data_IF_300242368686
#
_entry.id   IF_300242368686
#
_cell.length_a   1.000
_cell.length_b   1.000
_cell.length_c   1.000
_cell.angle_alpha   90.00
_cell.angle_beta   90.00
_cell.angle_gamma   90.00
#
_symmetry.space_group_name_H-M   'P 1'
#
loop_
_entity.id
_entity.type
_entity.pdbx_description
1 polymer ?
#
# COMPACT_ATOMS: atom_id res chain seq x y z
N UNK A 1 5.24 -18.45 35.81
CA UNK A 1 5.51 -17.33 36.16
C UNK A 1 4.32 -16.61 36.79
N UNK A 2 3.88 -15.55 37.11
CA UNK A 2 2.94 -15.26 38.24
C UNK A 2 1.97 -14.44 37.01
N UNK A 3 0.74 -14.42 37.31
CA UNK A 3 -0.25 -13.78 36.12
C UNK A 3 0.19 -11.82 36.88
N UNK A 4 1.04 -11.43 37.87
CA UNK A 4 1.51 -10.26 38.00
C UNK A 4 2.60 -9.69 36.97
N UNK A 5 3.57 -10.67 36.60
CA UNK A 5 4.66 -10.60 35.70
C UNK A 5 3.95 -10.65 34.22
N UNK A 6 3.32 -11.73 33.81
CA UNK A 6 2.33 -11.89 32.36
C UNK A 6 1.72 -10.62 32.38
N UNK A 7 0.68 -9.99 33.10
CA UNK A 7 0.04 -8.71 32.95
C UNK A 7 1.18 -7.62 32.89
N UNK A 8 1.89 -7.57 33.65
CA UNK A 8 3.19 -6.27 33.34
C UNK A 8 3.98 -6.14 31.96
N UNK A 9 4.22 -7.54 31.44
CA UNK A 9 4.58 -7.55 30.01
C UNK A 9 3.49 -7.47 29.15
N UNK A 10 2.27 -8.14 28.91
CA UNK A 10 1.75 -8.10 28.12
C UNK A 10 0.73 -6.29 28.45
N UNK A 11 0.79 -5.85 29.08
CA UNK A 11 0.58 -4.44 29.28
C UNK A 11 1.49 -3.32 28.17
N UNK A 12 2.23 -3.53 27.93
CA UNK A 12 3.78 -2.64 27.44
C UNK A 12 3.54 -3.55 25.87
N UNK A 13 3.42 -4.85 25.82
CA UNK A 13 3.51 -5.46 24.70
C UNK A 13 2.25 -6.45 24.34
N UNK A 14 1.28 -5.66 23.79
CA UNK A 14 0.28 -6.69 23.80
C UNK A 14 0.03 -7.75 23.10
N UNK A 15 -0.09 -8.96 23.25
CA UNK A 15 -0.44 -10.71 23.03
C UNK A 15 -0.81 -10.53 21.17
N UNK A 16 0.32 -10.73 20.50
CA UNK A 16 0.51 -11.02 18.89
C UNK A 16 -0.17 -12.56 18.36
N UNK A 17 -0.22 -13.62 19.50
CA UNK A 17 -0.61 -14.82 19.39
C UNK A 17 -1.80 -15.41 20.06
N UNK A 18 -2.35 -16.62 19.66
CA UNK A 18 -3.39 -17.07 20.68
C UNK A 18 -3.43 -17.38 21.62
N UNK A 19 -1.99 -18.16 21.90
CA UNK A 19 -1.85 -18.61 23.24
C UNK A 19 -1.18 -17.00 24.24
N UNK A 20 -0.80 -16.49 23.53
CA UNK A 20 -0.66 -14.75 24.20
C UNK A 20 -2.35 -14.68 24.61
N UNK A 21 -2.93 -14.50 23.74
CA UNK A 21 -3.94 -13.80 24.44
C UNK A 21 -4.65 -14.37 25.32
N UNK A 22 -4.64 -15.75 25.10
CA UNK A 22 -5.05 -16.58 26.30
C UNK A 22 -4.44 -16.62 27.77
N UNK A 23 -3.07 -16.30 27.43
CA UNK A 23 -2.65 -16.43 28.91
C UNK A 23 -2.38 -14.91 29.58
N UNK A 24 -2.68 -13.93 28.71
CA UNK A 24 -3.25 -12.73 29.18
C UNK A 24 -4.74 -12.60 29.78
N UNK A 25 -5.26 -12.99 29.31
CA UNK A 25 -7.13 -13.26 29.70
C UNK A 25 -6.77 -13.78 31.04
N UNK A 26 -6.50 -15.07 31.23
CA UNK A 26 -6.38 -15.75 32.32
C UNK A 26 -5.72 -15.17 33.29
N UNK A 27 -4.54 -14.33 32.97
CA UNK A 27 -3.65 -13.57 33.88
C UNK A 27 -4.43 -12.16 34.43
N UNK A 28 -5.27 -11.73 33.66
CA UNK A 28 -6.05 -10.93 34.31
C UNK A 28 -7.24 -11.17 35.16
N UNK A 29 -8.32 -12.59 34.98
CA UNK A 29 -8.75 -13.16 35.34
C UNK A 29 -7.91 -13.76 37.12
N UNK A 30 -6.83 -13.88 37.03
CA UNK A 30 -6.56 -14.38 38.33
C UNK A 30 -6.12 -13.08 38.94
N UNK A 31 -6.55 -11.41 38.99
CA UNK A 31 -5.84 -10.83 39.24
C UNK A 31 -6.94 -9.82 39.48
N UNK A 32 -8.41 -10.71 39.21
CA UNK A 32 -9.42 -9.88 39.59
C UNK A 32 -9.81 -8.50 38.77
N UNK A 33 -9.05 -8.42 37.34
CA UNK A 33 -9.10 -7.62 36.74
C UNK A 33 -10.46 -7.37 35.53
N UNK A 34 -11.41 -7.43 35.96
CA UNK A 34 -13.04 -7.79 35.42
C UNK A 34 -12.95 -6.85 33.75
N UNK A 35 -12.70 -5.31 34.28
CA UNK A 35 -13.20 -4.60 33.40
C UNK A 35 -11.74 -4.51 32.23
N UNK A 36 -10.94 -5.09 32.71
CA UNK A 36 -9.78 -4.74 31.68
C UNK A 36 -9.72 -6.28 31.11
N UNK A 37 -10.46 -7.50 31.58
CA UNK A 37 -10.68 -8.46 30.89
C UNK A 37 -11.78 -8.31 29.60
N UNK A 38 -12.99 -7.28 29.77
CA UNK A 38 -13.96 -7.82 29.19
C UNK A 38 -13.32 -6.44 27.93
N UNK A 39 -12.85 -5.56 28.40
CA UNK A 39 -12.15 -4.63 26.88
C UNK A 39 -10.95 -5.42 25.88
N UNK A 40 -10.40 -6.26 27.03
CA UNK A 40 -9.41 -7.43 25.72
C UNK A 40 -10.33 -8.13 24.91
N UNK A 41 -11.34 -8.79 25.59
CA UNK A 41 -11.67 -9.81 24.87
C UNK A 41 -12.60 -9.59 24.05
N UNK A 42 -13.09 -8.27 24.03
CA UNK A 42 -14.06 -7.39 22.95
C UNK A 42 -13.22 -7.07 21.77
N UNK A 43 -12.14 -6.38 22.06
CA UNK A 43 -11.09 -5.84 21.66
C UNK A 43 -10.16 -7.16 20.43
N UNK A 44 -10.39 -8.39 21.23
CA UNK A 44 -9.28 -9.59 20.37
C UNK A 44 -10.33 -9.97 19.33
N UNK A 45 -11.54 -10.14 19.73
CA UNK A 45 -13.04 -10.70 19.39
C UNK A 45 -13.37 -10.20 17.68
N UNK A 46 -12.92 -8.62 18.06
CA UNK A 46 -13.25 -8.24 16.45
C UNK A 46 -12.19 -7.83 15.84
N UNK A 47 -10.83 -8.24 16.56
CA UNK A 47 -9.86 -7.78 15.19
C UNK A 47 -8.98 -9.19 15.16
N UNK A 48 -8.79 -10.45 15.65
CA UNK A 48 -8.19 -11.28 15.68
C UNK A 48 -8.81 -12.28 14.76
N UNK A 49 -7.91 -12.55 13.64
CA UNK A 49 -8.18 -14.16 12.83
C UNK A 49 -8.11 -15.40 14.02
N UNK A 50 -9.11 -15.81 13.89
CA UNK A 50 -9.35 -17.18 14.61
C UNK A 50 -9.67 -18.22 13.69
N UNK A 51 -8.82 -19.81 13.92
CA UNK A 51 -9.59 -20.92 13.51
C UNK A 51 -10.50 -20.92 13.88
N UNK A 52 -11.00 -22.50 13.61
CA UNK A 52 -12.20 -22.84 14.21
C UNK A 52 -12.70 -23.14 15.47
N UNK A 53 -11.39 -24.16 16.04
CA UNK A 53 -10.94 -24.72 17.02
C UNK A 53 -10.82 -23.27 17.79
N UNK A 54 -9.75 -22.71 17.62
CA UNK A 54 -9.59 -21.10 18.38
C UNK A 54 -10.64 -20.22 18.73
N UNK A 55 -12.07 -20.26 18.21
CA UNK A 55 -12.82 -19.61 18.19
C UNK A 55 -14.11 -20.16 19.02
N UNK A 56 -13.91 -21.78 18.79
CA UNK A 56 -14.88 -22.75 19.99
C UNK A 56 -14.18 -22.04 21.30
N UNK A 57 -12.46 -22.40 21.53
CA UNK A 57 -12.02 -22.12 22.50
C UNK A 57 -12.05 -20.73 22.89
N UNK A 58 -12.39 -19.68 22.24
CA UNK A 58 -12.23 -18.02 22.50
C UNK A 58 -13.51 -18.11 23.49
N UNK A 59 -14.35 -18.62 22.88
CA UNK A 59 -15.87 -18.61 23.32
C UNK A 59 -16.63 -19.14 24.18
N UNK A 60 -15.62 -20.51 24.55
CA UNK A 60 -15.96 -21.29 25.89
C UNK A 60 -15.11 -20.48 26.95
N UNK A 61 -14.27 -19.77 26.62
CA UNK A 61 -13.54 -18.97 27.90
C UNK A 61 -14.15 -17.31 28.43
N UNK A 62 -14.28 -16.83 27.09
CA UNK A 62 -14.66 -15.38 27.08
C UNK A 62 -16.17 -15.25 26.36
N UNK A 63 -16.81 -15.36 25.95
CA UNK A 63 -17.77 -16.12 25.61
C UNK A 63 -19.00 -15.14 26.28
N UNK A 64 -19.13 -15.29 27.16
CA UNK A 64 -20.02 -14.91 28.10
C UNK A 64 -19.52 -13.20 28.56
N UNK A 65 -18.54 -12.79 28.44
CA UNK A 65 -18.36 -11.39 28.67
C UNK A 65 -18.69 -10.64 26.91
N UNK A 66 -19.33 -11.67 25.70
CA UNK A 66 -19.43 -10.59 24.78
C UNK A 66 -20.76 -10.21 24.19
N UNK A 67 -21.34 -9.02 24.09
CA UNK A 67 -22.19 -8.41 23.74
C UNK A 67 -23.06 -8.69 22.36
N UNK A 68 -24.05 -8.30 22.01
CA UNK A 68 -24.40 -8.03 20.88
C UNK A 68 -23.78 -7.18 19.42
N UNK A 69 -23.66 -6.05 20.69
CA UNK A 69 -22.44 -5.24 19.38
C UNK A 69 -21.10 -5.68 18.92
N UNK A 70 -20.35 -6.49 19.86
CA UNK A 70 -18.73 -6.81 19.72
C UNK A 70 -18.78 -8.14 18.69
N UNK A 71 -20.16 -8.82 18.83
CA UNK A 71 -20.49 -10.09 17.78
C UNK A 71 -20.81 -9.38 16.50
N UNK A 72 -21.74 -7.93 16.33
CA UNK A 72 -21.81 -7.23 15.25
C UNK A 72 -20.53 -6.35 14.83
N UNK A 73 -19.20 -6.02 15.25
CA UNK A 73 -18.14 -5.65 15.23
C UNK A 73 -17.38 -6.85 14.14
N UNK A 74 -17.21 -7.66 14.83
CA UNK A 74 -16.56 -8.87 14.42
C UNK A 74 -17.54 -9.29 12.73
N UNK A 75 -18.59 -9.59 12.96
CA UNK A 75 -19.22 -9.79 11.68
C UNK A 75 -18.75 -8.32 10.16
N UNK A 76 -18.78 -7.51 10.94
CA UNK A 76 -18.81 -6.57 9.98
C UNK A 76 -16.97 -6.34 9.36
N UNK A 77 -16.06 -6.76 10.61
CA UNK A 77 -14.58 -6.90 9.99
C UNK A 77 -14.41 -7.95 9.21
N UNK A 78 -14.82 -9.47 9.19
CA UNK A 78 -14.89 -10.30 8.43
C UNK A 78 -15.32 -10.06 7.32
N UNK A 79 -16.90 -9.35 7.05
CA UNK A 79 -17.49 -9.26 5.93
C UNK A 79 -16.66 -8.48 5.17
N UNK A 80 -16.16 -6.94 5.25
CA UNK A 80 -15.41 -6.55 4.83
C UNK A 80 -13.84 -6.95 4.65
N UNK A 81 -13.52 -8.04 5.21
CA UNK A 81 -11.91 -8.97 4.93
C UNK A 81 -12.79 -10.08 4.21
N UNK A 82 -13.69 -10.21 3.40
CA UNK A 82 -14.43 -11.15 2.87
C UNK A 82 -13.82 -12.53 3.13
N UNK A 83 -14.02 -12.64 4.36
CA UNK A 83 -14.17 -14.17 5.11
C UNK A 83 -15.16 -15.05 5.46
N UNK A 84 -15.46 -15.47 4.27
CA UNK A 84 -16.86 -16.23 4.15
C UNK A 84 -16.84 -17.15 5.40
N UNK A 85 -15.73 -17.89 5.46
CA UNK A 85 -15.70 -19.10 6.38
C UNK A 85 -16.18 -18.57 7.42
N UNK A 86 -15.52 -17.53 8.16
CA UNK A 86 -15.73 -17.28 9.59
C UNK A 86 -16.66 -16.54 9.85
N UNK A 87 -17.17 -15.91 8.74
CA UNK A 87 -18.43 -15.36 9.04
C UNK A 87 -19.40 -16.17 8.90
N UNK A 88 -19.81 -16.79 8.58
CA UNK A 88 -20.68 -18.32 8.65
C UNK A 88 -20.96 -18.98 9.80
N UNK A 89 -19.56 -19.14 10.72
CA UNK A 89 -19.68 -19.22 12.19
C UNK A 89 -19.93 -18.54 13.11
N UNK A 90 -20.32 -17.48 12.91
CA UNK A 90 -21.21 -16.03 13.75
C UNK A 90 -22.71 -16.47 13.46
N UNK A 91 -23.15 -17.05 12.52
CA UNK A 91 -24.50 -16.94 12.40
C UNK A 91 -25.44 -17.88 13.32
N UNK A 92 -24.67 -18.30 14.66
CA UNK A 92 -25.45 -18.89 15.61
C UNK A 92 -25.65 -17.65 17.02
N UNK A 93 -24.74 -17.11 16.85
CA UNK A 93 -24.69 -15.30 17.75
C UNK A 93 -25.29 -14.17 16.67
N UNK A 94 -26.05 -14.65 15.71
CA UNK A 94 -27.02 -13.37 14.84
C UNK A 94 -28.15 -12.98 15.12
N UNK A 95 -28.84 -12.48 14.84
CA UNK A 95 -30.18 -12.22 14.36
C UNK A 95 -30.83 -12.66 13.00
N UNK A 96 -32.01 -12.96 12.73
CA UNK A 96 -31.90 -13.65 11.35
C UNK A 96 -31.89 -12.42 10.49
N UNK A 97 -32.18 -11.47 10.62
CA UNK A 97 -31.91 -10.06 9.87
C UNK A 97 -30.71 -9.96 9.16
N UNK A 98 -29.66 -9.99 10.43
CA UNK A 98 -27.87 -10.02 10.53
C UNK A 98 -27.62 -10.99 9.36
N UNK A 99 -28.08 -12.43 9.61
CA UNK A 99 -27.56 -13.69 8.88
C UNK A 99 -27.86 -13.16 7.30
N UNK A 100 -29.22 -12.77 7.18
CA UNK A 100 -29.66 -12.62 5.54
C UNK A 100 -28.72 -11.33 5.01
N UNK A 101 -28.43 -10.29 5.76
CA UNK A 101 -27.86 -9.35 5.02
C UNK A 101 -26.31 -9.70 4.96
N UNK A 102 -25.69 -10.91 6.06
CA UNK A 102 -24.14 -11.23 5.87
C UNK A 102 -24.28 -12.23 5.06
N UNK A 103 -25.28 -13.29 4.49
CA UNK A 103 -25.25 -13.86 3.57
C UNK A 103 -25.46 -13.48 1.98
N UNK A 104 -26.16 -12.44 1.85
CA UNK A 104 -26.18 -11.10 0.55
C UNK A 104 -24.95 -10.90 0.20
N UNK A 105 -24.08 -10.15 1.31
CA UNK A 105 -22.86 -9.76 1.13
C UNK A 105 -21.81 -10.23 0.57
N UNK A 106 -21.74 -11.83 1.56
CA UNK A 106 -20.81 -13.07 1.03
C UNK A 106 -21.32 -13.66 -0.78
N UNK A 107 -22.43 -13.31 -1.28
CA UNK A 107 -22.67 -13.84 -2.52
C UNK A 107 -22.06 -13.09 -3.42
N UNK A 108 -22.42 -11.81 -3.15
CA UNK A 108 -22.42 -10.61 -4.01
C UNK A 108 -20.61 -10.56 -3.79
N UNK A 109 -20.05 -10.50 -2.84
CA UNK A 109 -18.76 -10.64 -2.83
C UNK A 109 -17.74 -11.72 -3.49
N UNK A 110 -18.22 -12.94 -3.81
CA UNK A 110 -18.10 -14.20 -4.42
C UNK A 110 -17.84 -13.63 -5.96
N UNK A 111 -18.17 -14.63 -6.95
CA UNK A 111 -17.92 -14.44 -8.64
C UNK A 111 -19.16 -15.83 -9.05
N UNK A 112 -19.91 -16.60 -8.19
CA UNK A 112 -21.17 -17.46 -8.61
C UNK A 112 -22.29 -16.31 -8.52
N UNK A 113 -23.27 -15.99 -10.20
CA UNK A 113 -24.36 -15.10 -9.57
C UNK A 113 -25.42 -16.02 -9.00
N UNK A 114 -25.44 -17.32 -8.62
CA UNK A 114 -26.33 -18.46 -8.45
C UNK A 114 -26.50 -17.84 -6.50
N UNK A 115 -27.83 -17.76 -6.46
CA UNK A 115 -28.60 -17.47 -5.51
C UNK A 115 -28.36 -15.42 -5.33
N UNK A 116 -27.69 -14.82 -5.99
CA UNK A 116 -27.62 -13.26 -5.42
C UNK A 116 -28.84 -13.00 -5.19
N UNK A 117 -30.06 -12.81 -6.29
CA UNK A 117 -31.27 -11.93 -6.19
C UNK A 117 -31.63 -12.51 -4.95
N UNK A 118 -31.98 -13.94 -4.76
CA UNK A 118 -32.90 -14.60 -3.86
C UNK A 118 -32.13 -13.95 -2.08
N UNK A 119 -30.60 -13.77 -2.11
CA UNK A 119 -30.29 -13.59 -1.15
C UNK A 119 -30.58 -11.85 -0.82
N UNK A 120 -30.44 -10.88 -1.84
CA UNK A 120 -30.30 -9.70 -1.53
C UNK A 120 -31.96 -9.19 -1.47
N UNK A 121 -33.56 -10.08 -2.04
CA UNK A 121 -34.38 -10.10 -1.59
C UNK A 121 -34.61 -10.29 -0.13
N UNK A 122 -33.92 -11.53 0.34
CA UNK A 122 -34.17 -11.52 1.75
C UNK A 122 -33.70 -11.28 2.66
N UNK A 123 -33.02 -9.91 2.42
CA UNK A 123 -32.40 -8.63 3.35
C UNK A 123 -33.91 -8.06 4.04
N UNK A 124 -33.66 -7.65 4.69
CA UNK A 124 -34.71 -6.80 5.46
C UNK A 124 -34.87 -5.50 5.25
N UNK A 125 -36.04 -4.64 5.26
CA UNK A 125 -36.21 -3.50 4.31
C UNK A 125 -34.81 -2.91 5.57
N UNK A 126 -34.84 -2.31 6.76
CA UNK A 126 -34.44 -1.95 7.67
C UNK A 126 -33.12 -2.03 7.72
N UNK A 127 -32.14 -3.05 6.93
CA UNK A 127 -31.18 -3.47 6.79
C UNK A 127 -30.42 -3.13 4.91
N UNK A 128 -31.66 -2.73 4.05
CA UNK A 128 -31.31 -2.74 2.76
C UNK A 128 -30.46 -1.44 2.43
N UNK A 129 -30.30 -0.56 2.96
CA UNK A 129 -29.37 0.97 2.90
C UNK A 129 -28.11 0.49 3.83
N UNK A 130 -27.97 -0.69 4.54
CA UNK A 130 -26.58 -0.77 4.77
C UNK A 130 -24.99 -0.60 3.89
N UNK A 131 -24.44 0.18 4.20
CA UNK A 131 -23.27 0.26 3.80
C UNK A 131 -22.66 -0.93 2.54
N UNK A 132 -22.29 -1.78 3.83
CA UNK A 132 -21.45 -3.11 3.08
C UNK A 132 -22.35 -3.47 2.02
N UNK A 133 -23.69 -3.65 2.42
CA UNK A 133 -24.16 -4.09 0.89
C UNK A 133 -24.16 -3.40 -0.14
N UNK A 134 -24.41 -1.82 -0.51
CA UNK A 134 -24.14 -1.23 -1.21
C UNK A 134 -23.23 -1.19 -2.12
N UNK A 135 -21.99 -1.44 -1.09
CA UNK A 135 -20.61 -1.54 -1.43
C UNK A 135 -21.06 -2.88 -2.36
N UNK A 136 -21.06 -4.03 -1.86
CA UNK A 136 -21.03 -5.07 -2.93
C UNK A 136 -21.40 -5.24 -3.63
N UNK A 137 -22.81 -4.70 -3.59
CA UNK A 137 -24.07 -4.39 -4.82
C UNK A 137 -22.94 -3.66 -6.29
N UNK A 138 -22.56 -2.15 -5.85
CA UNK A 138 -21.51 -1.76 -6.90
C UNK A 138 -20.34 -2.57 -7.88
N UNK A 139 -20.30 -3.39 -6.35
CA UNK A 139 -18.90 -4.18 -7.13
C UNK A 139 -18.89 -5.60 -7.85
N UNK A 140 -20.34 -5.98 -7.62
CA UNK A 140 -21.25 -7.00 -8.06
C UNK A 140 -21.32 -6.46 -9.69
N UNK A 141 -21.88 -5.32 -9.54
CA UNK A 141 -22.60 -4.53 -11.32
C UNK A 141 -21.25 -4.27 -11.53
N UNK A 142 -20.07 -3.53 -11.30
CA UNK A 142 -19.16 -3.66 -12.03
C UNK A 142 -18.27 -4.76 -12.58
N UNK A 143 -18.42 -5.97 -11.71
CA UNK A 143 -17.34 -7.25 -12.49
C UNK A 143 -18.51 -7.89 -12.97
N UNK A 144 -19.76 -7.27 -13.47
CA UNK A 144 -20.73 -7.82 -14.53
C UNK A 144 -20.85 -7.03 -16.06
N UNK A 145 -19.91 -6.05 -15.68
CA UNK A 145 -19.56 -4.96 -16.58
C UNK A 145 -20.87 -4.09 -17.05
N UNK A 146 -21.54 -3.87 -15.54
CA UNK A 146 -23.41 -2.87 -15.62
C UNK A 146 -22.25 -1.71 -14.74
N UNK A 147 -21.53 -0.84 -16.02
CA UNK A 147 -20.94 0.32 -15.33
C UNK A 147 -22.20 1.55 -15.19
N UNK A 148 -23.00 1.53 -15.93
CA UNK A 148 -24.52 2.31 -15.34
C UNK A 148 -25.38 2.12 -14.05
N UNK A 149 -25.48 0.52 -13.68
CA UNK A 149 -26.29 0.41 -12.49
C UNK A 149 -24.75 0.57 -11.62
N UNK A 150 -23.90 0.22 -11.99
CA UNK A 150 -22.87 0.73 -10.45
C UNK A 150 -22.97 1.84 -9.88
N UNK A 151 -22.97 2.87 -11.26
CA UNK A 151 -22.93 4.42 -11.01
C UNK A 151 -24.05 4.99 -9.80
N UNK A 152 -25.31 4.26 -10.59
CA UNK A 152 -26.40 4.38 -9.74
C UNK A 152 -26.72 4.38 -8.12
N UNK A 153 -25.90 3.13 -8.20
CA UNK A 153 -25.50 2.69 -6.89
C UNK A 153 -24.97 3.49 -6.00
N UNK A 154 -23.35 4.54 -6.22
CA UNK A 154 -22.85 4.91 -6.03
C UNK A 154 -23.18 6.14 -5.20
N UNK A 155 -24.61 6.74 -5.91
CA UNK A 155 -25.40 7.78 -5.03
C UNK A 155 -26.20 7.08 -3.86
N UNK A 156 -26.16 6.20 -3.35
CA UNK A 156 -26.57 5.87 -2.13
C UNK A 156 -24.62 5.36 -1.01
N UNK A 157 -23.96 6.37 -1.80
CA UNK A 157 -23.09 6.24 -0.92
C UNK A 157 -23.00 7.14 0.54
N UNK A 158 -22.37 6.72 1.30
CA UNK A 158 -23.06 7.74 2.59
C UNK A 158 -21.52 8.86 2.42
N UNK A 159 -21.91 9.86 3.24
CA UNK A 159 -21.21 11.13 2.81
C UNK A 159 -19.83 11.07 3.16
N UNK A 160 -20.03 10.09 4.46
CA UNK A 160 -18.88 9.85 5.24
C UNK A 160 -18.77 8.54 5.64
N UNK A 161 -18.22 7.69 4.55
CA UNK A 161 -18.61 5.94 4.31
C UNK A 161 -17.55 5.41 5.34
N UNK A 162 -17.76 4.39 6.16
CA UNK A 162 -17.13 3.53 7.03
C UNK A 162 -15.70 3.08 6.46
N UNK A 163 -15.67 2.67 4.93
CA UNK A 163 -14.43 2.34 4.67
C UNK A 163 -14.12 3.14 3.19
N UNK A 164 -13.95 4.36 2.79
CA UNK A 164 -13.74 5.62 2.47
C UNK A 164 -12.27 4.55 0.79
N UNK A 165 -11.24 3.95 1.95
CA UNK A 165 -10.10 3.59 0.97
C UNK A 165 -11.02 2.62 -0.50
N UNK A 166 -12.11 1.83 0.45
CA UNK A 166 -12.79 0.99 -0.82
C UNK A 166 -13.59 1.64 -1.41
N UNK A 167 -14.33 2.13 -1.48
CA UNK A 167 -15.24 3.12 -2.20
C UNK A 167 -14.46 4.30 -3.00
N UNK A 168 -13.46 4.96 -2.73
CA UNK A 168 -12.49 5.70 -3.54
C UNK A 168 -11.65 4.06 -4.46
N UNK A 169 -11.55 3.07 -4.56
CA UNK A 169 -11.21 2.07 -5.33
C UNK A 169 -12.02 1.96 -6.59
N UNK A 170 -13.35 1.56 -5.83
CA UNK A 170 -14.73 1.45 -7.10
C UNK A 170 -15.05 2.43 -7.64
N UNK A 171 -15.16 3.78 -7.32
CA UNK A 171 -14.78 5.10 -8.02
C UNK A 171 -13.78 5.42 -9.23
N UNK A 172 -12.83 5.01 -8.48
CA UNK A 172 -11.14 5.49 -9.63
C UNK A 172 -11.36 4.29 -10.85
N UNK A 173 -12.03 2.58 -10.75
CA UNK A 173 -11.93 1.89 -11.53
C UNK A 173 -13.05 2.85 -12.81
N UNK A 174 -14.61 3.26 -12.07
CA UNK A 174 -15.39 3.49 -12.89
C UNK A 174 -15.58 4.56 -13.26
N UNK A 175 -14.49 5.33 -13.53
CA UNK A 175 -14.41 7.30 -13.20
C UNK A 175 -13.20 6.67 -14.75
N UNK A 176 -12.48 5.21 -14.97
CA UNK A 176 -11.83 4.87 -15.85
C UNK A 176 -12.33 4.57 -17.24
N UNK A 177 -13.48 3.88 -16.33
CA UNK A 177 -14.28 2.96 -17.29
C UNK A 177 -15.12 4.10 -18.25
N UNK A 178 -16.16 5.21 -17.79
CA UNK A 178 -16.41 6.69 -18.14
C UNK A 178 -15.34 7.17 -19.19
N UNK A 179 -14.06 7.25 -18.64
CA UNK A 179 -13.11 8.27 -19.34
C UNK A 179 -12.61 7.18 -20.56
N UNK A 180 -12.53 6.28 -20.88
CA UNK A 180 -12.72 4.76 -21.66
C UNK A 180 -13.56 4.98 -22.55
N UNK A 181 -14.74 5.28 -22.37
CA UNK A 181 -15.91 5.13 -22.77
C UNK A 181 -16.08 7.15 -23.72
N UNK A 182 -15.37 7.43 -22.99
CA UNK A 182 -15.04 9.29 -23.77
C UNK A 182 -16.29 10.33 -23.10
N UNK A 183 -16.99 9.82 -21.45
CA UNK A 183 -17.46 10.44 -21.22
C UNK A 183 -16.54 11.01 -19.94
N UNK A 184 -16.07 12.01 -20.38
CA UNK A 184 -14.65 13.00 -19.39
C UNK A 184 -15.63 13.63 -18.22
N UNK A 185 -16.97 13.75 -18.31
CA UNK A 185 -17.20 14.98 -17.21
C UNK A 185 -18.09 14.01 -16.71
N UNK A 186 -18.43 12.84 -16.63
CA UNK A 186 -19.04 11.93 -15.87
C UNK A 186 -17.75 11.50 -15.25
N UNK A 187 -16.99 11.09 -16.09
CA UNK A 187 -15.38 10.85 -14.97
C UNK A 187 -15.09 11.51 -14.19
N UNK A 188 -14.73 13.06 -14.26
CA UNK A 188 -14.52 14.26 -13.36
C UNK A 188 -15.81 14.02 -12.01
N UNK A 189 -16.77 14.09 -12.18
CA UNK A 189 -18.22 14.15 -11.57
C UNK A 189 -18.16 12.88 -10.61
N UNK A 190 -17.34 11.63 -10.97
CA UNK A 190 -17.36 10.67 -9.90
C UNK A 190 -16.66 10.80 -9.13
N UNK A 191 -15.22 11.63 -9.08
CA UNK A 191 -14.25 11.75 -8.44
C UNK A 191 -13.82 13.14 -7.64
N UNK A 192 -14.42 13.99 -8.16
CA UNK A 192 -14.17 15.66 -7.37
C UNK A 192 -14.92 15.43 -6.03
N UNK A 193 -14.32 15.89 -5.01
CA UNK A 193 -15.05 16.03 -3.76
C UNK A 193 -15.27 15.00 -2.62
N UNK A 194 -14.19 14.10 -2.29
CA UNK A 194 -14.20 12.85 -1.56
C UNK A 194 -13.75 13.30 0.23
N UNK A 195 -14.42 12.35 1.01
CA UNK A 195 -14.24 13.00 2.68
C UNK A 195 -13.86 11.63 3.34
N UNK A 196 -13.25 11.44 4.08
CA UNK A 196 -12.21 10.50 4.63
C UNK A 196 -11.10 9.75 4.32
N UNK A 197 -11.07 10.15 3.18
CA UNK A 197 -9.67 9.52 2.53
C UNK A 197 -8.63 9.92 2.92
N UNK A 198 -7.95 8.62 2.22
CA UNK A 198 -6.30 9.00 2.93
C UNK A 198 -5.73 10.01 2.56
N UNK A 199 -4.16 10.01 3.13
CA UNK A 199 -3.46 11.39 2.15
C UNK A 199 -2.96 10.74 0.84
N UNK A 200 -2.96 9.75 0.65
CA UNK A 200 -2.78 8.76 -0.34
C UNK A 200 -3.97 8.72 -1.60
N UNK A 201 -4.93 8.07 -1.12
CA UNK A 201 -6.13 8.35 -1.76
C UNK A 201 -6.39 10.02 -2.26
N UNK A 202 -6.58 10.60 -1.06
CA UNK A 202 -6.91 12.04 -1.51
C UNK A 202 -6.04 12.11 -2.56
N UNK A 203 -4.25 12.24 -2.42
CA UNK A 203 -3.55 12.67 -3.64
C UNK A 203 -3.61 12.18 -4.83
N UNK A 204 -4.25 10.60 -5.27
CA UNK A 204 -4.69 10.06 -6.38
C UNK A 204 -5.89 10.68 -6.55
N UNK A 205 -6.79 11.18 -5.65
CA UNK A 205 -8.00 11.65 -6.32
C UNK A 205 -8.02 13.03 -6.81
N UNK A 206 -7.42 13.91 -6.40
CA UNK A 206 -6.86 15.75 -6.34
C UNK A 206 -6.39 15.06 -7.85
N UNK A 207 -5.26 14.45 -7.96
CA UNK A 207 -4.28 14.38 -9.28
C UNK A 207 -5.75 14.10 -10.39
N UNK A 208 -6.03 13.12 -10.31
CA UNK A 208 -6.89 12.87 -11.58
C UNK A 208 -8.16 13.48 -11.95
N UNK A 209 -8.59 14.15 -11.03
CA UNK A 209 -9.77 15.37 -10.81
C UNK A 209 -9.19 16.61 -11.24
N UNK A 210 -8.15 17.25 -11.30
CA UNK A 210 -7.40 18.16 -11.69
C UNK A 210 -7.01 17.56 -13.17
N UNK A 211 -6.69 16.72 -13.53
CA UNK A 211 -5.79 16.18 -14.94
C UNK A 211 -7.21 15.66 -15.75
N UNK A 212 -8.65 15.21 -15.37
CA UNK A 212 -9.74 15.33 -15.98
C UNK A 212 -10.18 16.81 -16.51
N UNK A 213 -9.85 17.64 -15.07
CA UNK A 213 -10.46 19.30 -15.78
C UNK A 213 -9.36 19.98 -16.60
N UNK A 214 -8.54 19.56 -16.75
CA UNK A 214 -7.21 20.38 -17.12
C UNK A 214 -7.84 19.72 -18.70
N UNK A 215 -7.40 18.76 -18.79
CA UNK A 215 -6.82 17.79 -19.98
C UNK A 215 -8.11 17.54 -21.23
N UNK A 216 -9.49 17.53 -20.54
CA UNK A 216 -10.33 16.98 -21.33
C UNK A 216 -11.98 17.59 -20.81
N UNK A 217 -12.31 18.59 -19.80
CA UNK A 217 -13.44 18.83 -19.83
C UNK A 217 -12.96 20.73 -19.95
N UNK A 218 -12.08 21.34 -20.20
CA UNK A 218 -11.63 22.20 -20.42
C UNK A 218 -11.90 23.58 -19.45
N UNK A 219 -11.84 23.35 -18.08
CA UNK A 219 -11.86 23.54 -17.01
C UNK A 219 -10.47 24.06 -16.24
N UNK A 220 -9.71 24.46 -16.27
CA UNK A 220 -8.49 25.09 -15.70
C UNK A 220 -8.69 25.62 -14.21
N UNK A 221 -9.62 26.59 -14.09
CA UNK A 221 -10.02 26.82 -12.83
C UNK A 221 -10.23 26.16 -12.23
N UNK A 222 -11.24 24.91 -12.66
CA UNK A 222 -11.45 23.74 -11.70
C UNK A 222 -10.02 22.91 -11.03
N UNK A 223 -9.44 22.69 -12.15
CA UNK A 223 -7.82 22.36 -11.95
C UNK A 223 -6.89 22.86 -11.33
N UNK A 224 -6.82 24.34 -10.92
CA UNK A 224 -6.23 25.15 -10.23
C UNK A 224 -6.05 24.51 -8.85
N UNK A 225 -7.55 24.18 -8.50
CA UNK A 225 -8.12 24.26 -7.14
C UNK A 225 -7.51 22.61 -6.38
N UNK A 226 -7.73 21.95 -7.79
CA UNK A 226 -7.66 20.72 -7.25
C UNK A 226 -6.31 20.06 -7.26
N UNK A 227 -5.18 20.99 -8.03
CA UNK A 227 -3.76 20.69 -8.13
C UNK A 227 -2.91 21.44 -6.81
N UNK A 228 -3.95 22.00 -6.51
CA UNK A 228 -3.51 23.41 -5.09
C UNK A 228 -3.14 22.21 -4.01
N UNK A 229 -4.56 21.55 -3.89
CA UNK A 229 -4.86 20.50 -2.58
C UNK A 229 -4.69 19.48 -2.71
N UNK A 230 -3.29 18.82 -3.91
CA UNK A 230 -2.66 18.09 -3.97
C UNK A 230 -1.22 18.53 -3.56
N UNK A 231 -1.06 19.67 -4.46
CA UNK A 231 0.49 20.00 -3.79
C UNK A 231 0.53 20.44 -2.26
N UNK A 232 -0.80 20.85 -1.40
CA UNK A 232 -0.68 21.00 -0.16
C UNK A 232 -0.61 20.19 0.94
N UNK A 233 -1.12 18.82 0.05
CA UNK A 233 -1.81 17.56 0.70
C UNK A 233 -0.33 16.80 1.00
N UNK A 234 0.29 16.70 -0.13
CA UNK A 234 2.30 15.79 -0.33
C UNK A 234 2.92 16.62 0.79
N UNK A 235 4.23 15.78 0.56
CA UNK A 235 5.30 15.82 1.25
C UNK A 235 6.42 15.02 0.67
N UNK A 236 6.22 14.66 -0.42
CA UNK A 236 7.48 13.70 -1.07
C UNK A 236 7.82 14.82 -2.05
N UNK A 237 9.41 14.34 -2.32
CA UNK A 237 9.84 15.49 -3.52
C UNK A 237 8.90 14.96 -5.17
N UNK A 238 8.46 13.73 -4.91
CA UNK A 238 7.88 13.38 -6.44
C UNK A 238 6.99 14.06 -6.64
N UNK A 239 6.28 13.78 -5.10
CA UNK A 239 4.56 14.07 -5.16
C UNK A 239 4.64 15.77 -5.17
N UNK A 240 5.42 16.54 -4.59
CA UNK A 240 5.71 17.72 -4.65
C UNK A 240 6.05 18.46 -6.08
N UNK A 241 7.17 17.77 -6.97
CA UNK A 241 6.90 18.02 -8.19
C UNK A 241 5.92 17.79 -8.94
N UNK A 242 5.31 16.53 -8.65
CA UNK A 242 3.98 16.52 -9.62
C UNK A 242 3.30 17.77 -9.39
N UNK A 243 2.48 18.15 -8.05
CA UNK A 243 1.48 18.77 -8.04
C UNK A 243 2.15 20.08 -8.32
N UNK A 244 3.41 21.01 -8.49
CA UNK A 244 3.80 22.26 -8.37
C UNK A 244 4.11 21.69 -10.12
N UNK A 245 4.29 20.41 -10.86
CA UNK A 245 4.38 20.82 -12.65
C UNK A 245 2.64 20.99 -12.90
N UNK A 246 2.02 20.43 -12.87
CA UNK A 246 0.70 20.38 -12.97
C UNK A 246 0.01 22.08 -12.57
N UNK A 247 0.28 22.62 -11.71
CA UNK A 247 -0.25 24.13 -11.60
C UNK A 247 0.52 24.73 -12.68
N UNK A 248 1.65 24.49 -12.64
CA UNK A 248 2.09 25.47 -13.78
C UNK A 248 1.52 24.86 -15.47
N UNK A 249 1.47 24.19 -15.81
CA UNK A 249 0.28 23.12 -16.71
C UNK A 249 -0.86 24.11 -16.64
N UNK A 250 -1.13 24.07 -15.44
CA UNK A 250 -2.49 25.06 -15.50
C UNK A 250 -2.49 26.79 -15.59
N UNK A 251 -1.73 27.62 -15.19
CA UNK A 251 -1.15 28.52 -15.13
C UNK A 251 -1.19 28.54 -16.95
N UNK A 252 -0.29 27.95 -17.50
CA UNK A 252 0.23 28.28 -18.48
C UNK A 252 -1.15 28.04 -19.41
N UNK A 253 -2.24 27.04 -19.65
CA UNK A 253 -3.35 27.14 -20.10
C UNK A 253 -4.17 28.32 -19.70
N UNK A 254 -4.30 28.86 -18.35
CA UNK A 254 -4.64 30.09 -18.67
C UNK A 254 -4.21 31.58 -18.59
N UNK A 255 -3.27 31.45 -19.58
CA UNK A 255 -1.95 32.64 -19.90
C UNK A 255 -1.30 33.25 -18.95
N UNK A 256 -1.53 32.89 -17.31
CA UNK A 256 -0.55 33.11 -16.63
C UNK A 256 0.51 32.87 -16.47
N UNK A 257 1.65 33.30 -17.81
CA UNK A 257 3.48 32.96 -17.29
C UNK A 257 3.82 33.14 -16.44
N UNK A 258 3.60 34.10 -15.88
CA UNK A 258 4.47 34.19 -13.97
C UNK A 258 4.03 33.13 -13.47
N UNK A 259 2.63 33.29 -13.20
CA UNK A 259 2.60 31.91 -12.20
C UNK A 259 3.05 30.70 -12.52
N UNK A 260 3.01 30.14 -14.19
CA UNK A 260 3.60 29.09 -14.68
C UNK A 260 5.16 29.09 -14.35
N UNK A 261 5.75 29.63 -14.58
CA UNK A 261 7.29 29.97 -14.19
C UNK A 261 7.43 29.57 -13.23
N UNK A 262 6.81 30.23 -11.80
CA UNK A 262 6.81 30.24 -10.70
C UNK A 262 6.37 28.79 -10.28
N UNK A 263 5.92 28.20 -10.44
CA UNK A 263 5.44 26.52 -10.29
C UNK A 263 6.15 25.63 -11.30
N UNK A 264 6.91 25.86 -12.28
CA UNK A 264 7.47 25.04 -13.05
C UNK A 264 8.96 25.24 -12.39
N UNK A 265 9.60 26.49 -11.67
CA UNK A 265 10.57 26.66 -10.74
C UNK A 265 10.77 26.10 -9.53
N UNK A 266 9.43 25.85 -8.86
CA UNK A 266 9.41 24.95 -7.55
C UNK A 266 9.14 23.31 -7.96
N UNK A 267 8.63 22.74 -9.35
CA UNK A 267 8.95 21.30 -9.79
C UNK A 267 10.09 21.03 -9.67
N UNK A 268 10.80 21.90 -10.47
CA UNK A 268 12.62 22.03 -11.07
C UNK A 268 13.55 21.69 -10.12
N UNK A 269 13.29 22.61 -8.64
CA UNK A 269 13.70 22.14 -7.40
C UNK A 269 13.97 20.42 -7.02
N UNK A 270 13.02 19.96 -7.27
CA UNK A 270 12.95 18.01 -7.95
C UNK A 270 13.55 17.62 -8.78
N UNK A 271 14.68 17.95 -9.04
CA UNK A 271 15.43 17.38 -10.75
C UNK A 271 15.74 15.91 -10.81
N UNK A 272 15.23 15.45 -9.64
CA UNK A 272 15.72 13.92 -9.88
C UNK A 272 13.93 12.90 -10.01
N UNK A 273 12.92 13.99 -9.44
CA UNK A 273 11.61 13.33 -10.07
C UNK A 273 11.20 13.70 -11.45
N UNK A 274 10.74 12.85 -12.34
CA UNK A 274 9.82 13.07 -13.72
C UNK A 274 9.26 14.72 -13.35
N UNK A 275 8.51 14.42 -12.71
CA UNK A 275 7.95 16.00 -13.13
C UNK A 275 9.00 17.52 -12.78
N UNK A 276 9.98 17.13 -12.19
CA UNK A 276 10.93 17.85 -12.16
C UNK A 276 11.73 18.27 -13.29
N UNK A 277 12.15 17.32 -13.72
CA UNK A 277 12.91 17.36 -14.93
C UNK A 277 12.03 17.64 -16.10
N UNK A 278 10.70 17.13 -15.73
CA UNK A 278 9.78 17.97 -17.17
C UNK A 278 9.55 19.57 -17.01
N UNK A 279 9.49 20.03 -15.79
CA UNK A 279 9.64 21.58 -15.38
C UNK A 279 10.87 22.35 -15.67
N UNK A 280 12.18 21.48 -15.28
CA UNK A 280 13.36 22.31 -15.77
C UNK A 280 13.46 22.07 -17.77
N UNK A 281 13.15 21.48 -18.22
CA UNK A 281 13.06 21.02 -19.59
C UNK A 281 12.57 22.28 -19.99
N UNK A 282 10.78 22.24 -19.24
CA UNK A 282 10.44 23.50 -20.28
C UNK A 282 10.87 25.00 -19.74
N UNK A 283 11.72 25.28 -18.54
CA UNK A 283 12.36 26.15 -18.30
C UNK A 283 13.65 26.71 -19.43
N UNK A 284 14.04 25.82 -20.20
CA UNK A 284 15.07 25.63 -20.74
C UNK A 284 16.52 25.63 -19.88
N UNK A 285 15.98 24.99 -18.84
CA UNK A 285 17.41 24.41 -18.07
C UNK A 285 17.77 22.99 -18.62
N UNK A 286 19.06 23.13 -18.28
CA UNK A 286 19.91 22.16 -18.79
C UNK A 286 19.84 21.04 -17.95
N UNK A 287 19.67 19.74 -18.39
CA UNK A 287 19.34 18.13 -17.57
C UNK A 287 20.44 18.26 -16.60
N UNK A 288 19.69 17.69 -15.67
CA UNK A 288 20.61 17.81 -14.64
C UNK A 288 22.66 17.22 -14.80
N UNK A 289 23.08 18.03 -14.75
CA UNK A 289 24.68 17.72 -15.14
C UNK A 289 25.54 17.46 -14.02
N UNK A 290 25.30 17.42 -12.75
CA UNK A 290 26.06 16.76 -11.61
C UNK A 290 24.78 16.21 -10.94
N UNK A 291 24.86 15.21 -10.69
CA UNK A 291 23.70 14.32 -9.02
C UNK A 291 24.11 15.21 -8.18
N UNK A 292 23.52 15.77 -6.91
CA UNK A 292 24.23 15.62 -5.78
C UNK A 292 24.74 14.60 -5.29
N UNK A 293 25.71 15.47 -3.98
CA UNK A 293 26.47 14.32 -3.06
C UNK A 293 25.30 13.51 -2.25
N UNK A 294 26.09 12.72 -1.54
CA UNK A 294 25.46 11.67 -0.68
C UNK A 294 25.67 12.84 1.01
N UNK A 295 24.79 12.78 1.59
CA UNK A 295 24.95 13.61 2.38
C UNK A 295 25.88 13.45 3.72
N UNK A 296 26.45 14.26 4.26
CA UNK A 296 28.00 13.91 5.12
C UNK A 296 27.45 13.28 6.30
N UNK A 297 28.42 12.26 6.64
CA UNK A 297 27.86 11.38 7.84
C UNK A 297 29.30 11.97 8.66
N UNK A 298 28.87 12.38 10.39
CA UNK A 298 29.47 12.80 11.54
C UNK A 298 30.31 11.52 12.13
N UNK A 299 31.39 11.97 12.37
CA UNK A 299 32.44 11.21 13.30
C UNK A 299 31.24 10.48 14.14
N UNK A 300 30.73 11.10 15.08
CA UNK A 300 29.56 10.62 16.26
C UNK A 300 28.48 10.09 15.52
N UNK A 301 28.00 10.00 14.45
CA UNK A 301 27.01 9.18 13.66
C UNK A 301 27.54 7.50 13.28
N UNK A 302 29.04 8.21 12.99
CA UNK A 302 29.65 6.66 12.35
C UNK A 302 29.89 5.70 13.51
N UNK A 303 30.85 6.47 14.33
CA UNK A 303 30.71 5.50 15.98
C UNK A 303 29.52 5.06 16.36
N UNK A 304 28.92 5.52 16.46
CA UNK A 304 27.66 5.10 17.20
C UNK A 304 26.57 4.02 16.13
N UNK A 305 27.17 4.03 15.09
CA UNK A 305 26.36 3.04 14.14
C UNK A 305 27.63 2.18 14.24
N UNK A 306 29.12 1.71 14.29
CA UNK A 306 29.89 1.14 14.72
C UNK A 306 29.75 0.33 15.74
N UNK A 307 29.29 1.04 16.65
CA UNK A 307 28.86 0.06 18.56
C UNK A 307 27.55 -0.51 18.51
N UNK A 308 26.75 -0.53 17.09
CA UNK A 308 25.52 -0.96 17.17
C UNK A 308 25.45 -2.04 17.51
N UNK A 309 24.94 -3.01 18.39
CA UNK A 309 24.61 -4.58 18.30
C UNK A 309 23.92 -5.34 16.89
N UNK A 310 23.43 -4.76 16.42
CA UNK A 310 22.58 -4.99 15.10
C UNK A 310 24.00 -5.06 14.26
N UNK A 311 24.10 -4.21 14.14
CA UNK A 311 25.93 -4.20 12.98
C UNK A 311 26.55 -5.48 13.51
N UNK A 312 27.05 -5.85 14.39
CA UNK A 312 28.20 -7.00 15.12
C UNK A 312 26.98 -8.07 14.49
N UNK A 313 25.42 -8.91 15.01
CA UNK A 313 24.92 -9.37 14.70
C UNK A 313 24.75 -9.82 13.42
N UNK A 314 24.62 -8.62 12.42
CA UNK A 314 24.70 -8.55 10.72
C UNK A 314 25.63 -9.31 10.17
N UNK A 315 27.00 -8.66 10.87
CA UNK A 315 27.95 -9.07 10.18
C UNK A 315 28.76 -10.76 10.43
N UNK A 316 28.36 -10.62 11.90
CA UNK A 316 28.38 -12.63 12.28
C UNK A 316 27.70 -13.19 11.29
N UNK A 317 26.48 -13.03 11.40
CA UNK A 317 25.50 -13.61 10.49
C UNK A 317 26.03 -13.55 9.36
N UNK A 318 26.58 -12.57 8.70
CA UNK A 318 27.06 -12.94 6.79
C UNK A 318 27.86 -13.80 6.79
N UNK A 319 28.78 -13.58 7.93
CA UNK A 319 30.81 -14.00 7.86
C UNK A 319 29.82 -15.83 7.91
N UNK A 320 28.92 -15.94 8.16
CA UNK A 320 28.83 -17.91 8.67
C UNK A 320 27.92 -18.22 7.41
N UNK A 321 27.26 -17.34 6.67
CA UNK A 321 26.59 -17.55 5.41
C UNK A 321 24.98 -17.55 5.66
N UNK A 322 24.37 -16.96 7.13
CA UNK A 322 23.36 -16.96 7.18
C UNK A 322 22.66 -15.91 7.27
N UNK A 323 22.60 -15.68 5.63
CA UNK A 323 22.22 -14.81 4.77
C UNK A 323 20.72 -13.92 4.95
N UNK A 324 19.58 -14.93 5.09
CA UNK A 324 18.19 -14.60 5.63
C UNK A 324 18.14 -14.09 6.68
N UNK A 325 18.87 -14.36 7.87
CA UNK A 325 19.18 -13.85 9.14
C UNK A 325 19.28 -12.50 9.49
N UNK A 326 21.06 -12.47 8.36
CA UNK A 326 21.39 -11.18 8.45
C UNK A 326 20.47 -10.06 7.84
N UNK A 327 19.55 -10.46 6.58
CA UNK A 327 18.42 -9.42 5.91
C UNK A 327 17.42 -9.02 7.19
N UNK A 328 17.41 -10.06 8.10
CA UNK A 328 16.37 -9.72 8.88
C UNK A 328 16.47 -8.81 9.75
N UNK A 329 18.02 -8.73 9.90
CA UNK A 329 18.56 -7.75 11.07
C UNK A 329 18.96 -6.61 10.16
N UNK A 330 19.80 -6.57 9.26
CA UNK A 330 19.73 -5.15 8.54
C UNK A 330 18.55 -4.77 7.64
N UNK A 331 17.22 -5.30 7.92
CA UNK A 331 16.06 -4.44 7.87
C UNK A 331 15.35 -4.03 9.32
N UNK A 332 15.74 -4.52 9.96
CA UNK A 332 15.54 -3.78 11.37
C UNK A 332 16.63 -2.36 12.06
N UNK A 333 17.57 -3.14 11.45
CA UNK A 333 18.73 -1.80 11.38
C UNK A 333 18.38 -0.52 10.66
N UNK A 334 17.90 -0.91 9.50
CA UNK A 334 17.36 0.42 8.15
C UNK A 334 15.88 0.87 9.28
N UNK A 335 15.17 0.27 9.64
CA UNK A 335 13.29 0.68 10.40
C UNK A 335 13.80 1.35 11.86
N UNK A 336 15.00 1.55 12.19
CA UNK A 336 15.82 2.36 13.61
C UNK A 336 15.71 3.48 13.74
N UNK A 337 16.05 4.04 12.69
CA UNK A 337 15.94 5.31 12.62
C UNK A 337 15.59 6.26 11.11
N UNK A 338 14.71 7.21 10.58
CA UNK A 338 15.04 7.76 9.49
C UNK A 338 15.81 8.61 9.30
N UNK A 339 16.93 9.30 10.00
CA UNK A 339 17.77 9.80 10.22
C UNK A 339 18.44 9.48 8.51
N UNK A 340 19.01 10.80 8.08
CA UNK A 340 19.65 9.82 6.82
C UNK A 340 21.28 10.05 6.20
N UNK A 341 21.89 10.74 7.67
CA UNK A 341 22.88 9.68 7.88
C UNK A 341 22.89 8.24 8.46
N UNK A 342 21.90 8.04 9.09
CA UNK A 342 21.67 6.22 9.65
C UNK A 342 21.88 5.59 8.76
N UNK A 343 20.17 6.00 7.45
CA UNK A 343 20.56 5.54 6.48
C UNK A 343 21.37 5.66 5.08
N UNK A 344 22.28 6.28 5.35
CA UNK A 344 23.60 6.01 4.76
C UNK A 344 24.31 5.08 4.75
N UNK A 345 24.65 5.31 6.48
CA UNK A 345 25.50 4.19 6.54
C UNK A 345 24.89 2.79 6.94
N UNK A 346 23.52 2.50 6.93
CA UNK A 346 23.03 1.35 6.52
C UNK A 346 23.05 0.19 5.26
N UNK A 347 22.72 1.60 4.73
CA UNK A 347 22.93 1.65 2.92
C UNK A 347 24.08 0.95 2.52
N UNK A 348 25.38 1.89 3.00
CA UNK A 348 26.60 1.40 2.68
C UNK A 348 27.08 -0.11 3.44
N UNK A 349 26.99 -0.25 4.29
CA UNK A 349 27.12 -1.40 4.77
C UNK A 349 26.11 -2.50 3.68
N UNK A 350 24.96 -2.54 3.54
CA UNK A 350 24.14 -3.28 2.62
C UNK A 350 25.06 -3.85 1.61
N UNK A 351 25.32 -1.78 0.96
CA UNK A 351 26.24 -2.89 -0.45
C UNK A 351 27.51 -3.02 -0.04
N UNK A 352 28.27 -3.27 0.91
CA UNK A 352 29.48 -4.00 0.96
C UNK A 352 29.35 -5.71 1.25
N UNK A 353 28.01 -5.69 2.05
CA UNK A 353 27.51 -7.20 1.93
C UNK A 353 26.82 -7.76 0.75
N UNK A 354 26.68 -6.96 -0.11
CA UNK A 354 26.17 -7.17 -1.56
C UNK A 354 24.57 -7.50 -1.69
N UNK A 355 23.90 -6.80 -0.59
CA UNK A 355 22.22 -6.87 -0.42
C UNK A 355 22.16 -5.28 -1.12
N UNK A 356 21.85 -5.55 -2.03
CA UNK A 356 21.82 -3.89 -3.15
C UNK A 356 20.15 -4.09 -2.76
N UNK A 357 19.54 -4.85 -2.61
CA UNK A 357 18.49 -4.48 -2.86
C UNK A 357 17.69 -3.85 -0.86
N UNK A 358 18.82 -4.03 0.35
CA UNK A 358 18.18 -3.42 1.07
C UNK A 358 18.89 -2.12 1.03
N UNK A 359 19.84 -1.89 0.57
CA UNK A 359 20.42 -0.43 -0.03
C UNK A 359 19.53 0.16 -0.48
N UNK A 360 18.95 0.00 -1.64
CA UNK A 360 18.01 0.87 -2.43
C UNK A 360 16.80 0.90 -1.53
N UNK A 361 16.16 0.18 -0.69
CA UNK A 361 15.25 0.02 0.43
C UNK A 361 15.87 1.34 1.18
N UNK A 362 16.72 1.78 1.83
CA UNK A 362 17.28 2.76 3.08
C UNK A 362 17.49 3.72 1.78
N UNK A 363 17.87 3.34 0.44
CA UNK A 363 18.19 5.10 0.08
C UNK A 363 16.46 5.83 -0.43
N UNK A 364 15.59 4.69 -0.51
CA UNK A 364 14.15 5.30 -0.83
C UNK A 364 13.47 6.12 0.01
N UNK A 365 13.76 5.40 1.39
CA UNK A 365 13.37 5.96 2.65
C UNK A 365 14.05 7.20 3.16
N UNK A 366 15.52 7.38 2.73
CA UNK A 366 16.04 8.52 3.09
C UNK A 366 15.43 9.46 1.83
N UNK A 367 15.67 9.22 1.06
CA UNK A 367 14.48 10.30 -0.38
C UNK A 367 13.33 10.88 -0.01
N UNK A 368 12.85 10.01 0.80
CA UNK A 368 11.30 10.25 1.33
C UNK A 368 11.66 11.85 1.80
N UNK A 369 12.42 12.04 2.32
CA UNK A 369 12.25 13.25 3.28
C UNK A 369 13.78 13.99 2.95
N UNK A 370 14.05 13.95 1.44
CA UNK A 370 14.43 14.82 0.51
C UNK A 370 16.08 14.73 -0.04
N UNK A 371 16.76 14.43 1.27
CA UNK A 371 18.53 13.59 0.59
C UNK A 371 18.17 12.35 -0.37
N UNK A 372 18.67 12.56 -1.35
CA UNK A 372 19.07 11.27 -2.13
C UNK A 372 20.42 10.81 -1.48
N UNK A 373 20.42 9.47 -1.98
CA UNK A 373 21.32 8.64 -1.82
C UNK A 373 21.56 7.75 -3.22
N UNK A 374 22.35 8.48 -3.62
CA UNK A 374 22.51 8.53 -5.14
C UNK A 374 22.93 7.08 -5.42
N UNK A 375 24.10 6.85 -4.67
CA UNK A 375 24.87 5.65 -4.87
C UNK A 375 24.00 4.34 -4.55
N UNK A 376 24.08 4.21 -3.67
CA UNK A 376 22.90 3.40 -2.90
C UNK A 376 21.70 2.99 -3.42
N UNK A 377 20.65 4.28 -3.65
CA UNK A 377 19.89 4.52 -4.49
C UNK A 377 19.84 3.97 -5.99
N UNK A 378 20.56 4.00 -6.69
CA UNK A 378 20.79 3.44 -7.76
C UNK A 378 22.13 2.64 -7.89
N UNK A 379 22.53 1.47 -7.64
CA UNK A 379 23.81 0.81 -7.87
C UNK A 379 23.64 0.14 -9.37
N UNK A 380 25.00 0.24 -9.59
CA UNK A 380 25.55 0.18 -10.87
C UNK A 380 25.52 -1.84 -10.65
N UNK A 381 24.78 -2.67 -11.61
CA UNK A 381 25.08 -3.99 -11.82
C UNK A 381 25.67 -4.35 -13.38
N UNK A 382 26.92 -4.86 -13.44
CA UNK A 382 27.32 -5.11 -14.55
C UNK A 382 27.09 -6.34 -15.40
N UNK A 383 26.28 -5.73 -16.52
CA UNK A 383 24.96 -6.67 -17.40
C UNK A 383 25.78 -7.06 -18.52
N UNK A 384 26.11 -8.74 -18.58
CA UNK A 384 26.54 -9.50 -19.59
C UNK A 384 26.05 -9.16 -20.97
N UNK A 385 26.57 -8.31 -21.84
CA UNK A 385 25.36 -7.56 -22.77
C UNK A 385 26.63 -8.38 -23.96
N UNK A 386 25.27 -9.46 -24.30
CA UNK A 386 26.50 -10.27 -25.57
C UNK A 386 25.41 -10.12 -26.71
N UNK A 387 24.43 -8.86 -27.11
CA UNK A 387 23.62 -8.30 -27.92
C UNK A 387 23.27 -6.86 -28.03
N UNK A 388 22.92 -6.65 -29.39
CA UNK A 388 22.69 -5.03 -29.20
C UNK A 388 21.25 -5.54 -28.45
N UNK A 389 20.77 -4.60 -27.07
CA UNK A 389 19.85 -4.01 -26.17
C UNK A 389 19.34 -2.60 -26.13
N UNK A 390 18.79 -2.38 -25.18
CA UNK A 390 18.61 -1.54 -25.23
C UNK A 390 19.63 -0.97 -24.25
N UNK A 391 19.61 0.59 -24.06
CA UNK A 391 20.31 1.30 -23.28
C UNK A 391 20.81 0.60 -21.52
N UNK A 392 21.74 0.68 -21.32
CA UNK A 392 22.05 0.16 -20.30
C UNK A 392 21.56 0.76 -18.73
N UNK A 393 21.57 2.40 -18.82
CA UNK A 393 20.94 2.30 -17.91
C UNK A 393 19.53 2.02 -17.55
N UNK A 394 18.93 2.43 -19.41
CA UNK A 394 17.49 1.84 -18.96
C UNK A 394 16.97 0.58 -18.09
N UNK A 395 17.75 -0.43 -18.40
CA UNK A 395 17.70 -1.60 -18.18
C UNK A 395 18.15 -1.34 -16.36
N UNK A 396 19.07 -0.83 -15.88
CA UNK A 396 19.31 -1.02 -14.74
C UNK A 396 18.43 -0.25 -14.18
N UNK A 397 17.76 0.88 -14.63
CA UNK A 397 16.28 1.45 -14.01
C UNK A 397 15.15 0.85 -13.96
N UNK A 398 15.04 -0.02 -14.76
CA UNK A 398 13.88 -0.98 -14.96
C UNK A 398 13.87 -2.63 -13.49
N UNK A 399 15.21 -2.94 -13.56
CA UNK A 399 15.52 -3.63 -12.79
C UNK A 399 15.33 -3.13 -11.59
N UNK A 400 15.57 -1.65 -11.11
CA UNK A 400 15.27 -0.65 -9.92
C UNK A 400 13.94 -1.01 -9.40
N UNK A 401 13.18 -0.54 -10.25
CA UNK A 401 11.60 -0.25 -10.21
C UNK A 401 11.21 -2.04 -10.09
N UNK A 402 11.79 -2.85 -10.96
CA UNK A 402 10.65 -4.32 -10.84
C UNK A 402 11.19 -5.18 -9.40
N UNK A 403 12.73 -5.33 -9.42
CA UNK A 403 12.83 -5.68 -8.35
C UNK A 403 13.85 -5.19 -6.74
N UNK A 404 14.23 -3.87 -7.11
CA UNK A 404 15.44 -3.64 -6.62
C UNK A 404 17.14 -3.95 -6.90
N UNK A 405 17.01 -4.93 -7.19
CA UNK A 405 18.00 -5.17 -7.46
C UNK A 405 17.89 -7.28 -6.98
N UNK A 406 16.70 -7.00 -6.10
CA UNK A 406 16.97 -8.55 -5.46
C UNK A 406 16.54 -9.84 -6.99
N UNK A 407 17.56 -10.38 -6.64
CA UNK A 407 17.84 -11.62 -7.77
C UNK A 407 16.79 -13.04 -7.59
N UNK A 408 16.52 -13.07 -6.58
CA UNK A 408 15.47 -14.27 -6.01
C UNK A 408 14.06 -13.39 -5.54
N UNK A 409 13.25 -11.92 -6.13
CA UNK A 409 12.65 -11.78 -6.06
C UNK A 409 11.48 -12.46 -7.13
N UNK A 410 9.90 -12.82 -5.94
CA UNK A 410 9.16 -13.70 -6.65
C UNK A 410 8.00 -12.47 -6.16
N UNK A 411 6.95 -12.12 -7.34
CA UNK A 411 5.75 -11.36 -6.89
C UNK A 411 4.42 -12.28 -6.47
N UNK A 412 3.62 -11.91 -6.00
CA UNK A 412 2.60 -12.21 -5.53
C UNK A 412 1.68 -12.66 -7.17
N UNK A 413 1.96 -12.28 -8.22
CA UNK A 413 1.27 -13.24 -9.80
C UNK A 413 2.41 -13.70 -10.17
N UNK A 414 3.22 -13.93 -9.32
CA UNK A 414 4.31 -15.19 -9.90
C UNK A 414 5.23 -14.71 -11.09
N UNK A 415 5.63 -13.17 -11.02
CA UNK A 415 6.63 -12.86 -12.08
C UNK A 415 7.92 -12.78 -10.90
N UNK A 416 9.51 -13.13 -11.79
CA UNK A 416 10.24 -13.74 -11.29
C UNK A 416 11.67 -12.85 -11.54
N UNK A 417 12.57 -12.91 -10.55
CA UNK A 417 14.03 -12.21 -10.97
C UNK A 417 14.02 -10.70 -10.71
N UNK A 418 15.38 -10.45 -11.51
CA UNK A 418 15.72 -9.09 -11.66
C UNK A 418 14.62 -7.45 -11.94
N UNK A 419 14.04 -8.39 -13.47
CA UNK A 419 13.31 -7.57 -13.75
C UNK A 419 12.00 -8.15 -14.33
N UNK A 420 11.28 -9.49 -13.34
CA UNK A 420 10.19 -9.72 -12.51
C UNK A 420 9.67 -10.58 -14.39
N UNK A 421 9.92 -11.18 -14.69
CA UNK A 421 9.57 -11.60 -15.85
C UNK A 421 8.13 -13.09 -15.64
N UNK A 422 6.99 -12.79 -16.00
CA UNK A 422 6.36 -13.98 -15.77
C UNK A 422 6.52 -14.64 -16.51
N UNK A 423 6.32 -16.26 -16.29
CA UNK A 423 6.82 -17.40 -16.27
C UNK A 423 6.48 -17.65 -17.72
N UNK A 424 5.69 -17.29 -18.19
CA UNK A 424 4.56 -17.43 -19.71
C UNK A 424 5.24 -16.54 -21.18
N UNK A 425 5.93 -15.35 -20.36
CA UNK A 425 6.37 -14.47 -21.21
C UNK A 425 8.09 -15.16 -21.17
N UNK A 426 8.63 -15.87 -20.15
CA UNK A 426 9.98 -16.03 -20.65
C UNK A 426 10.15 -17.02 -20.89
N UNK A 427 9.14 -18.22 -21.10
CA UNK A 427 8.79 -19.44 -21.91
C UNK A 427 8.88 -19.15 -23.49
N UNK A 428 7.57 -17.87 -23.67
CA UNK A 428 7.93 -17.30 -24.85
C UNK A 428 9.31 -16.59 -25.86
N UNK A 429 9.89 -16.19 -24.79
CA UNK A 429 10.77 -15.16 -25.33
C UNK A 429 11.87 -16.57 -25.32
N UNK A 430 11.97 -16.99 -24.70
CA UNK A 430 13.52 -18.56 -24.88
C UNK A 430 13.23 -18.73 -25.57
N UNK A 431 11.93 -19.19 -26.13
CA UNK A 431 11.30 -20.20 -27.56
C UNK A 431 11.83 -19.02 -28.81
N UNK A 432 11.52 -17.81 -28.83
CA UNK A 432 11.85 -16.86 -29.90
C UNK A 432 13.20 -16.80 -29.56
N UNK A 433 14.29 -16.94 -28.88
CA UNK A 433 15.64 -16.57 -29.06
C UNK A 433 16.50 -17.91 -29.06
N UNK A 434 15.92 -19.19 -28.93
CA UNK A 434 16.66 -20.16 -29.09
C UNK A 434 17.10 -20.79 -27.75
N UNK A 435 17.03 -19.85 -26.77
CA UNK A 435 17.27 -20.69 -25.31
C UNK A 435 16.97 -21.39 -24.68
N UNK A 436 17.61 -22.12 -23.17
CA UNK A 436 16.85 -23.21 -22.85
C UNK A 436 16.00 -22.57 -21.90
N UNK A 437 14.60 -22.80 -21.66
CA UNK A 437 13.94 -22.25 -20.53
C UNK A 437 14.13 -22.83 -19.35
N UNK A 438 14.49 -22.62 -18.14
CA UNK A 438 14.14 -22.91 -17.11
C UNK A 438 13.74 -21.65 -15.99
N UNK A 439 12.45 -22.14 -15.52
CA UNK A 439 12.02 -21.07 -14.17
C UNK A 439 12.79 -21.26 -13.24
N UNK A 440 14.00 -21.82 -12.78
CA UNK A 440 14.70 -21.70 -11.48
C UNK A 440 15.92 -20.72 -11.87
N UNK A 441 16.26 -21.22 -13.14
CA UNK A 441 17.15 -19.78 -13.48
C UNK A 441 16.39 -18.37 -13.31
N UNK A 442 15.32 -18.17 -13.83
CA UNK A 442 15.00 -16.55 -13.60
C UNK A 442 15.17 -16.17 -12.00
N UNK A 443 15.64 -16.99 -10.68
CA UNK A 443 15.81 -16.34 -9.79
C UNK A 443 16.84 -17.29 -8.91
N UNK A 444 17.84 -17.60 -10.04
CA UNK A 444 19.23 -18.35 -9.59
C UNK A 444 20.46 -17.82 -10.36
N UNK A 445 19.89 -17.03 -11.60
CA UNK A 445 20.74 -17.35 -12.82
C UNK A 445 20.63 -15.23 -12.74
N UNK A 446 21.18 -14.70 -12.66
CA UNK A 446 20.97 -13.31 -12.62
C UNK A 446 21.30 -12.46 -14.13
#
# INVERSE_FOLDING_TARGET
>A
MSAKIVVGWFDEFPPLTFDGILRYGDALTELDRAADLRRFAADRWTRVELSAAQQTEFLDRYGALLTDADHQARLEALLWANRARETRRLYPLLRAGQRALAEARLLLAGRSRRGVDRAVKAVPAELAEDEGLIYERVRWRRRADNTEGAIELLALEPAVPSRPDRWWTERNILARRLFADGDHLGAYELVHDRQGLSRSDLAEAEWLSGWLALRFIDRPDLAEGHFRRLYENVGTPISLARGAYWLGRTFETLGNRDEATLWFQAAARHDTAFYGQLAAGWLGLPSVARLPDDPPVSPEALSAFEVNDLVDIILALDQIGETVHADRFLRVLAGQSDDPAHLALTSGLALTLERRHIAVRSAKQASARGPLLIEAGYPILELSAAAPGPDTALLLALIRQESEFRVDAISRSGARGLMQLMPATARRMSRQLGVPHSIRRLTADP
#
